data_IF_118227698102
#
_entry.id   IF_118227698102
#
_cell.length_a   1.000
_cell.length_b   1.000
_cell.length_c   1.000
_cell.angle_alpha   90.00
_cell.angle_beta   90.00
_cell.angle_gamma   90.00
#
_symmetry.space_group_name_H-M   'P 1'
#
loop_
_entity.id
_entity.type
_entity.pdbx_description
1 polymer ?
#
# COMPACT_ATOMS: atom_id res chain seq x y z
N UNK A 1 -38.72 -24.87 14.94
CA UNK A 1 -38.12 -24.23 13.44
C UNK A 1 -36.68 -25.09 13.38
N UNK A 2 -36.67 -25.90 12.58
CA UNK A 2 -35.44 -27.01 12.41
C UNK A 2 -35.54 -27.32 10.76
N UNK A 3 -36.13 -26.00 9.99
CA UNK A 3 -36.40 -26.34 8.51
C UNK A 3 -35.46 -26.10 7.60
N UNK A 4 -34.46 -25.25 7.82
CA UNK A 4 -33.18 -24.39 6.91
C UNK A 4 -32.19 -25.32 6.81
N UNK A 5 -31.64 -26.02 8.11
CA UNK A 5 -30.40 -26.68 8.40
C UNK A 5 -30.64 -28.09 7.67
N UNK A 6 -31.41 -28.94 7.46
CA UNK A 6 -31.70 -30.05 6.45
C UNK A 6 -31.76 -29.76 5.28
N UNK A 7 -31.69 -28.67 5.03
CA UNK A 7 -32.23 -28.34 3.26
C UNK A 7 -30.75 -27.87 2.31
N UNK A 8 -29.56 -27.56 3.30
CA UNK A 8 -28.90 -27.19 2.92
C UNK A 8 -27.83 -28.74 2.41
N UNK A 9 -28.02 -29.44 3.81
CA UNK A 9 -27.51 -30.93 3.08
C UNK A 9 -27.67 -31.77 2.50
N UNK A 10 -29.07 -31.42 2.42
CA UNK A 10 -29.99 -32.36 0.95
C UNK A 10 -29.18 -31.40 -0.57
N UNK A 11 -29.27 -30.30 -0.35
CA UNK A 11 -28.93 -29.65 -1.39
C UNK A 11 -27.28 -29.65 -1.96
N UNK A 12 -26.38 -30.35 -1.15
CA UNK A 12 -24.78 -30.97 -1.20
C UNK A 12 -25.59 -32.25 -1.93
N UNK A 13 -25.83 -33.29 -1.27
CA UNK A 13 -26.07 -34.29 -1.86
C UNK A 13 -26.69 -34.95 -3.21
N UNK A 14 -27.56 -33.65 -3.48
CA UNK A 14 -28.50 -33.58 -4.91
C UNK A 14 -27.46 -32.98 -5.82
N UNK A 15 -25.63 -32.51 -5.74
CA UNK A 15 -24.93 -31.85 -6.37
C UNK A 15 -25.11 -30.46 -6.64
N UNK A 16 -26.11 -30.04 -5.55
CA UNK A 16 -26.21 -28.30 -5.46
C UNK A 16 -24.62 -27.55 -4.89
N UNK A 17 -23.67 -27.48 -5.19
CA UNK A 17 -22.25 -27.01 -4.57
C UNK A 17 -22.16 -25.45 -3.97
N UNK A 18 -23.02 -25.05 -4.16
CA UNK A 18 -24.04 -23.29 -4.13
C UNK A 18 -23.53 -22.84 -2.66
N UNK A 19 -23.76 -23.51 -1.31
CA UNK A 19 -23.42 -23.13 -0.44
C UNK A 19 -21.97 -23.47 0.05
N UNK A 20 -21.37 -24.01 -0.47
CA UNK A 20 -19.71 -24.33 -0.35
C UNK A 20 -18.76 -22.81 -1.12
N UNK A 21 -19.59 -22.93 -2.36
CA UNK A 21 -18.78 -22.19 -2.77
C UNK A 21 -19.04 -20.57 -2.65
N UNK A 22 -20.19 -20.28 -1.95
CA UNK A 22 -20.91 -18.83 -1.84
C UNK A 22 -20.22 -18.56 -0.17
N UNK A 23 -19.95 -19.68 0.72
CA UNK A 23 -19.49 -19.77 1.73
C UNK A 23 -17.71 -19.41 1.50
N UNK A 24 -17.22 -20.02 0.96
CA UNK A 24 -15.77 -19.78 0.15
C UNK A 24 -15.27 -18.41 -0.19
N UNK A 25 -16.14 -18.15 -1.39
CA UNK A 25 -16.59 -16.65 -1.95
C UNK A 25 -16.43 -15.42 -1.34
N UNK A 26 -16.99 -15.60 0.37
CA UNK A 26 -17.59 -14.74 1.41
C UNK A 26 -16.15 -14.86 2.38
N UNK A 27 -15.63 -16.25 2.76
CA UNK A 27 -14.96 -16.05 3.99
C UNK A 27 -13.38 -16.40 3.30
N UNK A 28 -13.25 -16.59 2.02
CA UNK A 28 -11.57 -16.62 1.79
C UNK A 28 -10.93 -15.91 2.36
N UNK A 29 -11.06 -14.23 2.13
CA UNK A 29 -9.93 -13.41 2.80
C UNK A 29 -10.22 -13.24 3.97
N UNK A 30 -10.88 -13.32 4.31
CA UNK A 30 -11.46 -13.11 5.96
C UNK A 30 -10.59 -14.32 6.48
N UNK A 31 -10.46 -15.41 6.09
CA UNK A 31 -9.48 -16.42 6.94
C UNK A 31 -8.38 -16.44 6.67
N UNK A 32 -7.80 -16.13 5.04
CA UNK A 32 -6.41 -15.78 5.09
C UNK A 32 -5.86 -14.21 5.92
N UNK A 33 -6.78 -13.68 6.47
CA UNK A 33 -6.45 -12.44 7.22
C UNK A 33 -6.63 -12.71 8.69
N UNK A 34 -7.02 -13.82 9.18
CA UNK A 34 -7.28 -14.46 10.36
C UNK A 34 -5.97 -15.54 10.56
N UNK A 35 -5.74 -16.43 9.51
CA UNK A 35 -4.88 -17.57 9.72
C UNK A 35 -3.26 -16.73 9.91
N UNK A 36 -3.04 -15.80 9.25
CA UNK A 36 -1.49 -14.86 8.62
C UNK A 36 -1.81 -13.98 10.50
N UNK A 37 -2.63 -13.48 11.28
CA UNK A 37 -2.36 -13.46 11.99
C UNK A 37 -2.07 -14.21 13.37
N UNK A 38 -2.90 -15.07 13.07
CA UNK A 38 -2.52 -16.21 13.68
C UNK A 38 -1.53 -17.11 14.29
N UNK A 39 -1.31 -17.78 12.81
CA UNK A 39 -0.15 -18.72 13.18
C UNK A 39 0.78 -18.48 11.59
N UNK A 40 1.00 -17.00 11.09
CA UNK A 40 1.74 -16.30 10.09
C UNK A 40 1.84 -16.97 8.72
N UNK A 41 0.52 -17.32 8.40
CA UNK A 41 0.14 -18.32 6.96
C UNK A 41 0.23 -17.36 5.56
N UNK A 42 1.22 -17.15 4.85
CA UNK A 42 0.81 -16.83 3.49
C UNK A 42 -0.55 -17.16 3.20
N UNK A 43 -1.15 -15.94 2.69
CA UNK A 43 -2.66 -15.82 2.28
C UNK A 43 -2.79 -17.05 1.29
N UNK A 44 -1.94 -17.21 0.18
CA UNK A 44 -1.80 -18.98 -0.85
C UNK A 44 -2.24 -19.94 0.01
N UNK A 45 -1.50 -20.11 0.93
CA UNK A 45 -1.64 -21.00 1.78
C UNK A 45 -2.87 -21.28 2.69
N UNK A 46 -2.97 -20.17 3.04
CA UNK A 46 -4.43 -20.52 4.04
C UNK A 46 -5.56 -20.77 2.90
N UNK A 47 -5.94 -20.17 1.93
CA UNK A 47 -6.61 -20.44 0.99
C UNK A 47 -6.87 -22.02 0.47
N UNK A 48 -5.59 -22.44 0.58
CA UNK A 48 -5.34 -23.93 0.38
C UNK A 48 -5.80 -24.97 1.16
N UNK A 49 -5.68 -24.14 2.58
CA UNK A 49 -6.37 -25.17 3.62
C UNK A 49 -7.47 -24.88 3.66
N UNK A 50 -8.31 -23.85 3.86
CA UNK A 50 -9.83 -23.74 3.68
C UNK A 50 -10.65 -24.25 2.23
N UNK A 51 -9.96 -24.44 1.55
CA UNK A 51 -10.36 -25.25 0.28
C UNK A 51 -10.97 -26.66 0.46
N UNK A 52 -9.28 -27.44 1.18
CA UNK A 52 -9.01 -28.71 1.64
C UNK A 52 -10.03 -29.08 2.68
N UNK A 53 -10.29 -28.13 3.53
CA UNK A 53 -11.07 -28.59 4.62
C UNK A 53 -12.77 -27.97 4.32
N UNK A 54 -13.46 -27.49 3.09
CA UNK A 54 -14.65 -27.79 2.51
C UNK A 54 -15.00 -29.16 1.76
N UNK A 55 -13.36 -29.47 1.00
CA UNK A 55 -13.62 -30.72 0.21
C UNK A 55 -13.66 -31.85 1.53
N UNK A 56 -13.28 -31.52 2.81
CA UNK A 56 -13.47 -32.94 3.87
C UNK A 56 -14.80 -32.44 4.26
N UNK A 57 -15.51 -31.60 4.39
CA UNK A 57 -16.88 -31.25 4.79
C UNK A 57 -17.92 -31.85 3.83
N UNK A 58 -17.54 -31.41 2.69
CA UNK A 58 -18.18 -32.38 1.58
C UNK A 58 -18.33 -33.89 1.26
N UNK A 59 -17.23 -34.19 1.74
CA UNK A 59 -16.82 -35.52 1.97
C UNK A 59 -18.12 -36.12 3.16
N UNK A 60 -17.91 -35.63 4.17
CA UNK A 60 -18.55 -35.82 5.38
C UNK A 60 -20.28 -35.63 5.33
N UNK A 61 -21.08 -34.69 4.64
CA UNK A 61 -22.08 -34.92 4.17
C UNK A 61 -22.48 -35.96 3.28
N UNK A 62 -21.81 -36.05 2.27
CA UNK A 62 -21.97 -37.47 1.34
C UNK A 62 -22.06 -38.96 1.87
N UNK A 63 -20.77 -38.52 3.45
CA UNK A 63 -21.04 -40.29 3.30
C UNK A 63 -21.71 -40.31 4.94
N UNK A 64 -22.68 -39.14 5.18
CA UNK A 64 -23.82 -39.38 6.26
C UNK A 64 -22.96 -38.82 7.62
N UNK A 65 -21.85 -39.03 7.54
CA UNK A 65 -20.53 -38.72 8.72
C UNK A 65 -21.30 -37.41 9.57
N UNK A 66 -21.89 -36.41 8.87
CA UNK A 66 -22.65 -35.15 8.81
C UNK A 66 -23.98 -35.16 8.98
N UNK A 67 -24.74 -35.70 9.82
CA UNK A 67 -26.17 -35.85 10.17
C UNK A 67 -26.83 -34.67 10.24
N UNK A 68 -26.33 -33.41 10.56
CA UNK A 68 -26.77 -32.21 10.91
C UNK A 68 -26.15 -30.94 10.24
N UNK A 69 -26.57 -29.72 9.41
CA UNK A 69 -25.72 -29.03 9.48
C UNK A 69 -25.06 -27.89 10.57
N UNK A 70 -23.95 -27.32 10.43
CA UNK A 70 -23.32 -26.61 12.35
C UNK A 70 -24.25 -25.49 12.12
N UNK A 71 -24.58 -25.17 13.23
CA UNK A 71 -25.54 -23.74 13.61
C UNK A 71 -24.19 -22.81 13.07
N UNK A 72 -23.05 -22.56 13.02
CA UNK A 72 -22.25 -21.72 12.61
C UNK A 72 -21.56 -22.49 11.80
N UNK A 73 -21.31 -22.79 10.77
CA UNK A 73 -20.36 -23.10 9.85
C UNK A 73 -19.13 -22.68 10.16
N UNK A 74 -18.99 -21.46 9.86
CA UNK A 74 -17.51 -20.65 9.94
C UNK A 74 -16.69 -20.77 10.95
N UNK A 75 -17.60 -21.30 12.61
CA UNK A 75 -16.90 -21.61 13.73
C UNK A 75 -16.31 -22.94 13.50
N UNK A 76 -16.83 -24.19 13.14
CA UNK A 76 -16.60 -25.08 12.82
C UNK A 76 -15.56 -25.23 12.13
N UNK A 77 -15.55 -24.72 10.51
CA UNK A 77 -14.76 -24.92 9.92
C UNK A 77 -12.96 -24.53 10.23
N UNK A 78 -13.15 -23.55 10.57
CA UNK A 78 -12.57 -22.97 11.07
C UNK A 78 -11.59 -22.99 12.18
N UNK A 79 -12.43 -23.92 13.48
CA UNK A 79 -11.57 -25.15 14.20
C UNK A 79 -11.23 -26.10 13.65
N UNK A 80 -11.51 -26.85 12.80
CA UNK A 80 -11.02 -27.90 11.55
C UNK A 80 -9.69 -27.53 11.23
N UNK A 81 -9.48 -26.12 10.86
CA UNK A 81 -8.73 -25.62 9.80
C UNK A 81 -7.45 -25.37 10.86
N UNK A 82 -7.80 -24.71 12.10
CA UNK A 82 -6.99 -24.06 13.32
C UNK A 82 -5.91 -25.37 13.58
N UNK A 83 -6.48 -26.65 13.74
CA UNK A 83 -5.99 -28.17 14.11
C UNK A 83 -4.60 -28.08 13.14
N UNK A 84 -5.10 -28.16 11.90
CA UNK A 84 -4.05 -27.92 10.39
C UNK A 84 -3.02 -27.43 10.66
N UNK A 85 -3.25 -25.71 10.93
CA UNK A 85 -2.33 -24.48 10.57
C UNK A 85 -1.39 -24.88 12.09
N UNK A 86 -2.29 -25.52 13.22
CA UNK A 86 -1.18 -25.43 14.40
C UNK A 86 -0.23 -26.60 14.05
N UNK A 87 -0.82 -28.00 13.52
CA UNK A 87 0.26 -28.96 12.97
C UNK A 87 1.50 -28.57 12.55
N UNK A 88 0.95 -27.75 11.34
CA UNK A 88 1.77 -27.25 10.29
C UNK A 88 2.89 -26.19 10.84
N UNK A 89 2.69 -25.59 11.79
CA UNK A 89 3.43 -24.36 13.02
C UNK A 89 4.29 -25.34 13.77
N UNK A 90 3.78 -26.12 14.11
CA UNK A 90 4.59 -27.13 15.05
C UNK A 90 5.61 -27.91 14.98
N UNK A 91 5.19 -28.73 13.60
CA UNK A 91 5.28 -29.93 12.77
C UNK A 91 5.08 -31.02 13.26
N UNK A 92 3.77 -31.03 14.11
CA UNK A 92 3.10 -31.91 14.63
C UNK A 92 2.21 -32.96 13.93
N UNK A 93 2.27 -34.20 14.04
CA UNK A 93 0.80 -35.20 13.61
C UNK A 93 -0.11 -34.59 13.65
N UNK A 94 -1.48 -34.52 12.62
CA UNK A 94 -2.73 -34.15 12.83
C UNK A 94 -2.98 -35.52 13.45
N UNK A 95 -4.58 -35.41 14.68
CA UNK A 95 -4.85 -35.59 15.29
C UNK A 95 -6.00 -37.02 14.20
N UNK A 96 -5.91 -37.82 14.04
CA UNK A 96 -6.52 -38.73 13.23
C UNK A 96 -8.12 -38.42 13.22
N UNK A 97 -8.52 -37.84 12.16
CA UNK A 97 -10.45 -37.74 12.06
C UNK A 97 -10.54 -39.02 12.14
N UNK A 98 -12.04 -39.43 12.16
CA UNK A 98 -12.54 -40.38 12.21
C UNK A 98 -12.67 -41.44 10.87
N UNK A 99 -12.05 -42.01 10.41
CA UNK A 99 -11.67 -42.50 9.11
C UNK A 99 -13.13 -42.96 8.55
N UNK A 100 -12.99 -43.00 7.22
CA UNK A 100 -13.90 -43.84 6.14
C UNK A 100 -13.18 -45.56 6.91
N UNK A 101 -13.70 -46.48 6.74
CA UNK A 101 -13.56 -47.81 6.62
C UNK A 101 -11.92 -47.42 5.38
N UNK A 102 -10.86 -48.10 5.23
CA UNK A 102 -10.13 -47.91 4.68
C UNK A 102 -10.55 -48.42 3.33
N UNK A 103 -10.44 -49.85 3.08
CA UNK A 103 -11.54 -49.91 1.89
C UNK A 103 -11.94 -48.93 1.02
N UNK A 104 -13.58 -48.22 2.15
CA UNK A 104 -13.94 -47.47 1.77
C UNK A 104 -13.60 -46.43 0.53
N UNK A 105 -12.42 -45.91 1.45
CA UNK A 105 -11.61 -44.78 1.17
C UNK A 105 -11.06 -44.78 -0.13
N UNK A 106 -9.95 -45.57 0.06
CA UNK A 106 -9.48 -46.46 -0.85
C UNK A 106 -10.13 -46.47 -2.39
N UNK A 107 -11.29 -47.05 -2.39
CA UNK A 107 -12.26 -46.79 -3.60
C UNK A 107 -13.10 -46.51 -4.47
N UNK A 108 -13.10 -45.10 -3.07
CA UNK A 108 -13.46 -43.83 -3.76
C UNK A 108 -12.11 -43.01 -4.24
N UNK A 109 -11.50 -43.01 -3.76
CA UNK A 109 -9.93 -42.62 -4.29
C UNK A 109 -9.62 -43.17 -5.31
N UNK A 110 -9.75 -44.63 -5.43
CA UNK A 110 -9.48 -44.87 -7.12
C UNK A 110 -10.30 -44.54 -8.11
N UNK A 111 -11.51 -44.58 -7.85
CA UNK A 111 -12.85 -44.60 -8.64
C UNK A 111 -12.84 -42.92 -8.91
N UNK A 112 -11.67 -41.88 -8.02
CA UNK A 112 -11.68 -40.61 -8.33
C UNK A 112 -10.60 -40.20 -9.41
N UNK A 113 -9.65 -41.42 -9.34
CA UNK A 113 -8.39 -40.97 -9.92
C UNK A 113 -8.49 -41.55 -11.51
N UNK A 114 -9.12 -42.79 -11.82
CA UNK A 114 -9.65 -43.30 -12.64
C UNK A 114 -10.96 -42.78 -13.82
N UNK A 115 -11.85 -41.46 -13.15
CA UNK A 115 -12.84 -40.41 -13.52
C UNK A 115 -11.74 -40.04 -13.83
N UNK A 116 -10.59 -38.89 -13.80
CA UNK A 116 -9.79 -37.98 -14.11
C UNK A 116 -8.99 -38.73 -15.33
N UNK A 117 -8.77 -39.93 -15.34
CA UNK A 117 -7.84 -40.47 -16.41
C UNK A 117 -8.89 -40.72 -17.99
N UNK A 118 -10.17 -40.91 -17.51
CA UNK A 118 -10.76 -40.99 -18.90
C UNK A 118 -11.10 -39.82 -19.82
N UNK A 119 -11.08 -39.98 -21.15
CA UNK A 119 -11.69 -38.94 -22.01
C UNK A 119 -12.68 -37.87 -21.87
N UNK A 120 -12.37 -36.62 -21.83
CA UNK A 120 -12.63 -35.54 -21.36
C UNK A 120 -14.40 -35.57 -21.76
N UNK A 121 -15.08 -36.35 -23.10
CA UNK A 121 -16.29 -36.46 -23.14
C UNK A 121 -16.80 -37.56 -22.17
N UNK A 122 -15.99 -38.17 -22.05
CA UNK A 122 -16.53 -39.39 -21.34
C UNK A 122 -16.71 -38.96 -19.44
N UNK A 123 -15.50 -38.01 -19.13
CA UNK A 123 -15.61 -37.22 -17.82
C UNK A 123 -17.38 -36.20 -18.09
N UNK A 124 -17.16 -35.72 -19.05
CA UNK A 124 -18.50 -34.81 -19.03
C UNK A 124 -20.03 -35.83 -19.04
N UNK A 125 -20.19 -36.85 -19.62
CA UNK A 125 -20.96 -37.51 -19.75
C UNK A 125 -21.39 -37.87 -18.60
N UNK A 126 -20.70 -38.92 -17.92
CA UNK A 126 -20.56 -39.32 -16.72
C UNK A 126 -21.06 -38.08 -15.72
N UNK A 127 -19.93 -37.01 -15.24
CA UNK A 127 -21.02 -35.80 -14.56
C UNK A 127 -21.89 -35.25 -14.53
N UNK A 128 -22.73 -35.43 -16.07
CA UNK A 128 -23.62 -34.61 -16.20
C UNK A 128 -25.01 -35.43 -15.59
N UNK A 129 -24.66 -37.11 -16.12
CA UNK A 129 -25.99 -37.72 -15.77
C UNK A 129 -25.66 -37.77 -13.70
N UNK A 130 -24.29 -38.68 -13.41
CA UNK A 130 -24.51 -38.99 -12.12
C UNK A 130 -24.92 -38.09 -10.82
N UNK A 131 -23.93 -36.69 -11.52
CA UNK A 131 -23.54 -35.64 -10.41
C UNK A 131 -24.67 -34.45 -10.47
N UNK A 132 -24.98 -34.39 -11.89
CA UNK A 132 -26.39 -33.14 -12.30
C UNK A 132 -27.57 -33.82 -12.29
N UNK A 133 -27.91 -34.97 -11.94
CA UNK A 133 -29.01 -35.69 -12.45
C UNK A 133 -29.51 -35.86 -13.35
N UNK A 134 -28.76 -35.52 -14.62
CA UNK A 134 -29.84 -35.28 -16.20
C UNK A 134 -30.66 -36.23 -16.24
N UNK A 135 -31.67 -36.18 -17.01
CA UNK A 135 -32.05 -37.52 -18.23
C UNK A 135 -31.66 -37.70 -19.12
N UNK A 136 -31.87 -38.43 -19.90
CA UNK A 136 -31.06 -38.83 -21.10
C UNK A 136 -31.92 -37.57 -22.09
N UNK A 137 -32.47 -37.23 -21.80
CA UNK A 137 -33.48 -35.78 -23.33
C UNK A 137 -32.44 -34.54 -22.64
N UNK A 138 -32.71 -34.31 -21.34
CA UNK A 138 -31.13 -33.17 -21.10
C UNK A 138 -30.23 -33.47 -21.38
N UNK A 139 -29.50 -34.32 -20.74
CA UNK A 139 -28.28 -35.06 -21.39
C UNK A 139 -27.40 -34.61 -23.11
N UNK A 140 -28.82 -35.14 -23.70
CA UNK A 140 -28.82 -34.96 -25.50
C UNK A 140 -28.47 -33.43 -25.58
N UNK A 141 -29.94 -32.79 -25.06
CA UNK A 141 -29.58 -31.17 -25.45
C UNK A 141 -28.69 -30.60 -24.89
N UNK A 142 -28.35 -30.89 -23.28
CA UNK A 142 -26.73 -30.24 -23.18
C UNK A 142 -25.32 -30.55 -24.23
N UNK A 143 -25.02 -31.63 -24.18
CA UNK A 143 -24.25 -32.12 -24.76
C UNK A 143 -23.96 -32.21 -26.19
N UNK A 144 -25.12 -31.24 -26.76
CA UNK A 144 -25.40 -31.53 -28.63
C UNK A 144 -25.55 -32.75 -28.79
N UNK A 145 -26.02 -33.66 -28.51
CA UNK A 145 -27.12 -35.55 -29.09
C UNK A 145 -28.03 -35.05 -29.64
N UNK A 146 -27.82 -36.15 -30.96
CA UNK A 146 -29.47 -36.32 -31.79
C UNK A 146 -30.29 -36.29 -30.90
N UNK A 147 -30.62 -37.30 -30.19
CA UNK A 147 -31.50 -37.78 -29.65
C UNK A 147 -30.94 -38.59 -28.00
N UNK A 148 -32.01 -38.84 -26.78
CA UNK A 148 -31.58 -38.97 -26.07
C UNK A 148 -30.82 -40.58 -25.93
N UNK A 149 -31.23 -41.88 -27.11
CA UNK A 149 -30.62 -42.96 -27.51
C UNK A 149 -29.29 -42.53 -27.56
N UNK A 150 -28.66 -41.73 -28.38
CA UNK A 150 -27.20 -41.28 -28.45
C UNK A 150 -26.56 -41.26 -27.27
N UNK A 151 -27.54 -40.37 -26.59
CA UNK A 151 -26.94 -40.09 -25.00
C UNK A 151 -27.16 -41.45 -24.22
N UNK A 152 -27.96 -42.07 -24.35
CA UNK A 152 -27.71 -43.40 -23.55
C UNK A 152 -26.77 -44.19 -23.91
N UNK A 153 -26.28 -44.64 -25.32
CA UNK A 153 -25.21 -45.01 -25.86
C UNK A 153 -23.78 -44.37 -24.95
N UNK A 154 -23.54 -43.14 -25.29
CA UNK A 154 -22.59 -42.32 -25.23
C UNK A 154 -22.67 -42.41 -23.76
N UNK A 155 -23.35 -42.95 -22.35
CA UNK A 155 -23.38 -42.25 -20.89
C UNK A 155 -22.58 -44.05 -21.00
N UNK A 156 -23.18 -45.51 -21.33
CA UNK A 156 -22.91 -46.93 -21.45
C UNK A 156 -21.46 -47.08 -22.04
N UNK A 157 -21.04 -46.50 -23.02
CA UNK A 157 -19.60 -46.21 -23.65
C UNK A 157 -18.61 -46.13 -22.27
N UNK A 158 -19.18 -44.40 -21.52
CA UNK A 158 -18.50 -43.89 -20.77
C UNK A 158 -18.34 -44.94 -19.29
N UNK A 159 -19.44 -45.53 -19.02
CA UNK A 159 -18.96 -46.09 -17.71
C UNK A 159 -18.58 -47.68 -18.51
N UNK A 160 -18.99 -48.14 -19.57
CA UNK A 160 -18.33 -49.57 -19.76
C UNK A 160 -16.42 -49.20 -19.53
N UNK A 161 -16.21 -48.07 -20.10
CA UNK A 161 -14.05 -47.36 -19.85
C UNK A 161 -14.16 -47.32 -18.52
N UNK A 162 -14.85 -46.59 -17.96
CA UNK A 162 -14.59 -46.60 -16.46
C UNK A 162 -14.13 -47.69 -15.78
N UNK A 163 -15.44 -48.79 -15.58
CA UNK A 163 -14.95 -50.02 -15.03
C UNK A 163 -14.31 -51.00 -15.52
N UNK A 164 -13.68 -50.55 -16.71
CA UNK A 164 -12.63 -51.76 -17.25
C UNK A 164 -11.31 -50.89 -17.18
N UNK A 165 -11.43 -49.76 -16.75
CA UNK A 165 -10.16 -49.04 -16.20
C UNK A 165 -9.70 -49.50 -14.69
N UNK A 166 -10.86 -49.65 -13.52
CA UNK A 166 -11.29 -49.89 -12.36
C UNK A 166 -10.65 -51.26 -12.80
N UNK A 167 -10.98 -52.18 -13.15
CA UNK A 167 -10.97 -53.77 -13.09
C UNK A 167 -9.57 -53.68 -13.82
N UNK A 168 -8.92 -53.26 -14.55
CA UNK A 168 -7.33 -53.07 -14.53
C UNK A 168 -6.53 -52.89 -13.49
N UNK A 169 -7.45 -51.66 -12.66
CA UNK A 169 -6.47 -51.64 -11.47
C UNK A 169 -6.90 -52.30 -10.14
N UNK A 170 -7.27 -53.59 -10.37
CA UNK A 170 -7.63 -54.56 -9.43
C UNK A 170 -8.98 -54.20 -8.73
N UNK A 171 -10.16 -53.55 -8.82
CA UNK A 171 -11.10 -52.73 -8.23
C UNK A 171 -12.03 -54.49 -7.92
N UNK A 172 -12.12 -55.00 -6.78
CA UNK A 172 -13.22 -55.87 -6.51
C UNK A 172 -14.70 -55.44 -7.32
N UNK A 173 -15.58 -57.05 -7.97
CA UNK A 173 -16.68 -56.73 -7.85
C UNK A 173 -16.61 -56.08 -9.39
N UNK A 174 -15.66 -55.72 -10.04
CA UNK A 174 -15.74 -55.41 -11.37
C UNK A 174 -15.88 -56.06 -12.75
N UNK A 175 -15.36 -57.05 -12.64
CA UNK A 175 -14.99 -58.44 -13.23
C UNK A 175 -16.54 -58.45 -13.75
N UNK A 176 -17.19 -59.04 -13.38
CA UNK A 176 -18.98 -59.93 -12.59
C UNK A 176 -19.47 -58.88 -12.66
N UNK A 177 -19.35 -57.42 -12.51
CA UNK A 177 -20.11 -56.31 -13.05
C UNK A 177 -19.30 -55.72 -14.81
N UNK A 178 -18.82 -56.30 -15.66
CA UNK A 178 -18.57 -56.16 -16.80
C UNK A 178 -19.08 -56.39 -17.62
N UNK A 179 -19.23 -57.95 -17.00
CA UNK A 179 -19.56 -59.39 -17.49
C UNK A 179 -22.09 -59.16 -17.61
N UNK A 180 -22.25 -58.62 -16.61
CA UNK A 180 -23.66 -58.28 -16.73
C UNK A 180 -24.27 -56.78 -16.53
N UNK A 181 -23.04 -55.85 -16.80
CA UNK A 181 -22.94 -54.46 -17.54
C UNK A 181 -24.59 -54.04 -18.08
N UNK A 182 -24.56 -54.78 -19.36
CA UNK A 182 -25.78 -54.12 -20.29
C UNK A 182 -27.21 -54.38 -19.90
N UNK A 183 -27.54 -55.70 -18.71
CA UNK A 183 -28.22 -56.06 -18.11
C UNK A 183 -28.76 -55.23 -16.89
N UNK A 184 -27.99 -54.96 -16.50
CA UNK A 184 -27.69 -53.72 -14.88
C UNK A 184 -28.24 -52.41 -15.41
N UNK A 185 -27.79 -52.06 -16.35
CA UNK A 185 -27.87 -50.62 -16.85
C UNK A 185 -29.44 -50.37 -17.46
N UNK A 186 -29.75 -51.59 -18.47
CA UNK A 186 -31.60 -51.63 -18.41
C UNK A 186 -32.05 -51.84 -17.24
N UNK A 187 -32.13 -52.58 -16.43
CA UNK A 187 -32.85 -51.99 -15.22
C UNK A 187 -32.74 -50.79 -14.63
N UNK A 188 -31.82 -50.68 -14.56
CA UNK A 188 -31.54 -49.05 -13.81
C UNK A 188 -31.36 -47.60 -14.51
N UNK A 189 -31.43 -47.82 -15.89
CA UNK A 189 -32.12 -46.80 -16.85
C UNK A 189 -33.59 -46.57 -16.96
N UNK A 190 -34.24 -47.77 -16.45
CA UNK A 190 -36.29 -47.84 -16.63
C UNK A 190 -36.50 -48.46 -18.03
N UNK A 191 -35.38 -48.99 -18.37
CA UNK A 191 -36.17 -49.29 -20.27
C UNK A 191 -36.62 -50.36 -19.99
N UNK A 192 -36.36 -51.37 -18.82
CA UNK A 192 -37.47 -52.56 -19.37
C UNK A 192 -38.76 -52.05 -18.85
N UNK A 193 -39.67 -53.20 -19.80
CA UNK A 193 -41.13 -53.12 -19.51
C UNK A 193 -41.56 -53.96 -18.11
N UNK A 194 -42.63 -54.25 -17.79
CA UNK A 194 -43.08 -54.71 -16.57
C UNK A 194 -42.56 -56.17 -16.74
N UNK A 195 -42.60 -56.92 -18.25
CA UNK A 195 -42.66 -58.11 -17.67
C UNK A 195 -40.80 -58.47 -17.81
N UNK A 196 -40.21 -57.26 -18.73
CA UNK A 196 -38.82 -57.76 -18.48
C UNK A 196 -38.17 -57.26 -17.07
N UNK A 197 -38.86 -56.59 -16.36
CA UNK A 197 -38.03 -56.56 -14.63
C UNK A 197 -38.12 -57.40 -13.85
N UNK A 198 -39.96 -58.20 -14.18
CA UNK A 198 -40.02 -59.58 -13.42
C UNK A 198 -39.34 -60.41 -13.80
N UNK A 199 -38.71 -60.74 -15.08
CA UNK A 199 -37.75 -61.36 -15.22
C UNK A 199 -36.63 -61.85 -14.72
N UNK A 200 -35.92 -59.98 -14.62
CA UNK A 200 -34.65 -59.60 -14.20
C UNK A 200 -34.73 -59.86 -12.83
N UNK A 201 -35.61 -59.19 -12.03
CA UNK A 201 -35.76 -59.86 -10.92
C UNK A 201 -35.93 -61.33 -10.30
N UNK A 202 -36.42 -62.03 -11.44
CA UNK A 202 -36.23 -63.72 -10.35
C UNK A 202 -34.93 -63.94 -11.31
N UNK A 203 -34.59 -63.44 -12.12
CA UNK A 203 -32.91 -63.74 -12.43
C UNK A 203 -31.95 -63.42 -11.27
N UNK A 204 -32.30 -62.42 -10.51
CA UNK A 204 -31.70 -62.01 -9.80
C UNK A 204 -31.37 -63.10 -8.33
N UNK A 205 -32.38 -63.58 -8.04
CA UNK A 205 -32.79 -64.23 -7.05
C UNK A 205 -31.62 -66.15 -7.24
N UNK A 206 -31.68 -66.13 -8.44
CA UNK A 206 -30.89 -67.72 -9.18
C UNK A 206 -29.50 -66.76 -9.13
N UNK A 207 -29.00 -66.37 -10.14
CA UNK A 207 -28.10 -65.74 -10.20
C UNK A 207 -27.11 -65.24 -9.17
N UNK A 208 -26.00 -65.68 -8.63
CA UNK A 208 -25.50 -65.02 -7.82
C UNK A 208 -24.62 -64.10 -8.28
N UNK A 209 -23.70 -64.34 -9.63
CA UNK A 209 -23.11 -63.32 -10.14
C UNK A 209 -23.68 -61.79 -10.95
N UNK A 210 -24.78 -62.08 -11.07
CA UNK A 210 -25.99 -60.75 -11.44
C UNK A 210 -26.06 -60.03 -10.17
N UNK A 211 -26.38 -60.42 -9.21
CA UNK A 211 -26.63 -60.33 -7.99
C UNK A 211 -25.07 -58.91 -7.77
N UNK A 212 -23.99 -59.99 -7.22
CA UNK A 212 -22.81 -59.25 -7.27
C UNK A 212 -22.69 -57.99 -7.97
N UNK A 213 -23.05 -58.18 -9.37
CA UNK A 213 -22.87 -56.97 -10.38
C UNK A 213 -23.47 -55.80 -9.95
N UNK A 214 -24.88 -56.04 -9.62
CA UNK A 214 -25.91 -55.07 -8.91
C UNK A 214 -25.34 -54.82 -7.70
N UNK A 215 -24.76 -55.11 -6.91
CA UNK A 215 -24.16 -54.41 -5.43
C UNK A 215 -22.97 -53.63 -6.10
N UNK A 216 -21.84 -53.82 -7.23
CA UNK A 216 -20.89 -53.37 -7.51
C UNK A 216 -21.52 -52.25 -7.98
N UNK A 217 -22.50 -52.02 -9.07
CA UNK A 217 -23.12 -50.84 -9.78
C UNK A 217 -23.53 -50.08 -8.79
N UNK A 218 -24.26 -50.57 -7.98
CA UNK A 218 -24.89 -49.61 -6.83
C UNK A 218 -23.61 -48.57 -6.10
N UNK A 219 -22.78 -49.41 -5.66
CA UNK A 219 -21.76 -49.19 -5.05
C UNK A 219 -20.55 -48.07 -6.06
N UNK A 220 -20.39 -48.39 -7.11
CA UNK A 220 -19.55 -47.63 -7.54
C UNK A 220 -20.52 -46.70 -8.55
N UNK A 221 -21.76 -46.54 -8.66
CA UNK A 221 -22.20 -45.65 -9.46
C UNK A 221 -22.58 -44.00 -7.96
N UNK A 222 -22.64 -44.87 -6.61
CA UNK A 222 -22.57 -43.88 -5.54
C UNK A 222 -21.44 -43.44 -5.76
N UNK A 223 -20.19 -43.89 -5.78
CA UNK A 223 -18.88 -43.55 -5.26
C UNK A 223 -18.36 -42.82 -6.78
N UNK A 224 -19.02 -42.72 -7.77
CA UNK A 224 -19.10 -42.35 -9.39
C UNK A 224 -20.01 -40.94 -9.13
N UNK A 225 -20.48 -40.26 -8.27
CA UNK A 225 -21.96 -39.52 -8.01
C UNK A 225 -20.58 -38.30 -6.91
N UNK A 226 -19.82 -39.00 -5.96
CA UNK A 226 -19.07 -38.41 -4.71
C UNK A 226 -18.19 -37.81 -5.39
N UNK A 227 -17.17 -38.72 -6.56
CA UNK A 227 -15.65 -38.61 -7.12
C UNK A 227 -16.22 -36.93 -8.41
N UNK A 228 -17.25 -37.15 -9.13
CA UNK A 228 -17.60 -36.23 -10.27
C UNK A 228 -18.09 -34.79 -9.21
N UNK A 229 -18.78 -35.26 -7.81
CA UNK A 229 -18.97 -33.65 -6.97
C UNK A 229 -18.02 -33.24 -6.28
N UNK A 230 -17.10 -33.63 -5.43
CA UNK A 230 -15.61 -33.72 -5.37
C UNK A 230 -14.67 -32.97 -6.02
N UNK A 231 -14.46 -33.26 -7.33
CA UNK A 231 -14.01 -32.76 -8.24
C UNK A 231 -14.38 -31.20 -9.08
N UNK A 232 -15.84 -31.24 -9.27
CA UNK A 232 -16.69 -30.24 -9.32
C UNK A 232 -16.55 -29.00 -8.58
N UNK A 233 -16.53 -29.52 -7.69
CA UNK A 233 -16.58 -28.34 -5.92
C UNK A 233 -15.04 -27.84 -5.96
N UNK A 234 -13.84 -29.03 -6.30
CA UNK A 234 -12.29 -28.07 -5.91
C UNK A 234 -12.52 -27.26 -7.55
N UNK A 235 -12.90 -27.48 -9.02
CA UNK A 235 -12.46 -27.07 -9.82
C UNK A 235 -13.09 -25.47 -9.54
N UNK A 236 -14.72 -25.53 -9.27
CA UNK A 236 -15.23 -24.36 -8.70
C UNK A 236 -14.47 -23.14 -7.68
N UNK A 237 -14.00 -23.89 -6.59
CA UNK A 237 -13.04 -23.69 -5.99
C UNK A 237 -11.55 -23.08 -6.45
N UNK A 238 -11.09 -23.67 -7.19
CA UNK A 238 -10.23 -23.00 -7.96
C UNK A 238 -9.87 -21.83 -9.35
N UNK A 239 -11.18 -21.68 -9.84
CA UNK A 239 -11.85 -21.16 -10.41
C UNK A 239 -12.23 -19.64 -9.52
N UNK A 240 -12.95 -19.24 -8.29
CA UNK A 240 -13.02 -18.58 -8.09
C UNK A 240 -11.74 -17.70 -7.63
N UNK A 241 -10.63 -18.41 -7.12
CA UNK A 241 -9.33 -18.21 -6.80
C UNK A 241 -8.70 -17.48 -8.15
N UNK A 242 -8.74 -17.92 -9.09
CA UNK A 242 -8.22 -17.52 -10.38
C UNK A 242 -8.81 -15.94 -10.74
N UNK A 243 -10.36 -16.36 -10.47
CA UNK A 243 -10.81 -14.68 -10.77
C UNK A 243 -10.96 -13.79 -10.06
N UNK A 244 -10.39 -14.07 -8.09
CA UNK A 244 -10.12 -13.21 -7.60
C UNK A 244 -8.55 -12.74 -7.54
N UNK A 245 -7.42 -13.33 -8.37
CA UNK A 245 -5.97 -13.03 -8.37
C UNK A 245 -6.19 -12.47 -9.50
N UNK A 246 -6.96 -12.37 -10.82
CA UNK A 246 -6.77 -11.89 -11.90
C UNK A 246 -7.40 -9.95 -11.81
N UNK A 247 -8.70 -10.59 -10.68
CA UNK A 247 -9.08 -9.00 -10.50
C UNK A 247 -8.04 -8.19 -9.39
N UNK A 248 -7.18 -8.62 -8.46
CA UNK A 248 -6.38 -7.66 -7.84
C UNK A 248 -5.18 -7.26 -8.81
N UNK A 249 -4.63 -8.73 -9.87
CA UNK A 249 -3.40 -8.21 -10.63
C UNK A 249 -4.08 -6.89 -11.55
N UNK A 250 -5.31 -7.17 -12.02
CA UNK A 250 -5.78 -5.76 -12.71
C UNK A 250 -5.78 -4.70 -12.31
N UNK A 251 -6.45 -4.67 -10.64
CA UNK A 251 -6.33 -3.28 -9.76
C UNK A 251 -5.01 -2.78 -9.55
N UNK A 252 -3.62 -3.50 -9.23
CA UNK A 252 -2.62 -3.55 -9.13
C UNK A 252 -1.78 -2.48 -10.63
N UNK A 253 -2.32 -3.44 -11.29
CA UNK A 253 -2.23 -2.41 -12.97
C UNK A 253 -2.47 -1.42 -12.94
N UNK A 254 -3.75 -1.06 -13.02
CA UNK A 254 -4.48 0.09 -12.73
C UNK A 254 -4.08 0.85 -11.63
N UNK A 255 -3.23 0.94 -10.48
CA UNK A 255 -3.15 2.05 -9.93
C UNK A 255 -1.63 2.11 -10.08
N UNK A 256 -0.86 1.28 -10.34
CA UNK A 256 0.48 1.44 -11.03
C UNK A 256 0.19 2.21 -11.83
N UNK A 257 -0.68 2.27 -13.10
CA UNK A 257 -0.37 2.88 -14.27
C UNK A 257 -1.36 4.66 -13.65
N UNK A 258 -1.75 4.56 -12.96
CA UNK A 258 -2.17 5.81 -12.01
C UNK A 258 -0.78 6.61 -11.58
N UNK A 259 -0.02 5.85 -10.54
CA UNK A 259 0.79 6.50 -9.94
C UNK A 259 1.48 6.54 -10.76
N UNK A 260 2.35 5.99 -12.04
CA UNK A 260 3.18 6.54 -12.70
C UNK A 260 2.90 8.20 -14.03
N UNK A 261 0.91 7.84 -14.18
CA UNK A 261 0.81 9.15 -14.48
C UNK A 261 0.68 10.62 -13.77
N UNK A 262 0.25 10.06 -12.00
CA UNK A 262 0.77 10.95 -11.31
C UNK A 262 1.98 11.76 -11.45
N UNK A 263 2.93 10.93 -11.48
CA UNK A 263 4.61 11.00 -11.16
C UNK A 263 5.07 11.77 -12.51
N UNK A 264 4.15 11.32 -13.95
CA UNK A 264 4.86 12.26 -15.15
C UNK A 264 4.04 13.30 -15.10
N UNK A 265 3.26 13.55 -14.69
CA UNK A 265 2.04 14.78 -14.49
C UNK A 265 2.28 15.70 -13.95
N UNK A 266 3.02 15.47 -12.79
CA UNK A 266 4.13 15.95 -11.51
C UNK A 266 5.19 16.57 -11.77
N UNK A 267 5.86 15.93 -12.73
CA UNK A 267 7.19 16.36 -13.63
C UNK A 267 7.15 17.18 -14.20
N UNK A 268 5.90 16.75 -15.42
CA UNK A 268 5.69 18.29 -15.77
C UNK A 268 5.48 19.76 -15.46
N UNK A 269 4.55 19.33 -14.59
CA UNK A 269 3.77 20.60 -13.31
C UNK A 269 5.01 21.06 -13.21
N UNK A 270 6.24 20.25 -12.58
CA UNK A 270 7.34 20.88 -11.84
C UNK A 270 8.47 21.54 -12.62
N UNK A 271 8.32 20.84 -13.92
CA UNK A 271 9.20 21.77 -15.03
C UNK A 271 9.05 23.02 -15.70
N UNK A 272 7.44 23.12 -15.62
CA UNK A 272 6.61 24.21 -16.15
C UNK A 272 7.00 25.35 -14.80
N UNK A 273 6.63 25.31 -13.46
CA UNK A 273 6.22 25.92 -12.20
C UNK A 273 8.30 26.47 -12.47
N UNK A 274 9.35 25.79 -12.57
CA UNK A 274 10.75 26.06 -13.05
C UNK A 274 11.02 27.14 -14.06
N UNK A 275 10.26 26.88 -14.95
CA UNK A 275 10.35 27.59 -16.53
C UNK A 275 9.67 29.23 -15.96
N UNK A 276 8.17 28.90 -15.36
CA UNK A 276 8.32 30.32 -14.97
C UNK A 276 8.74 31.08 -13.76
N UNK A 277 10.08 30.30 -13.04
CA UNK A 277 10.10 30.75 -11.65
C UNK A 277 11.05 31.61 -13.11
N UNK A 278 12.28 30.39 -13.41
CA UNK A 278 13.02 30.94 -14.40
C UNK A 278 13.21 32.53 -15.15
N UNK A 279 11.48 32.45 -15.62
CA UNK A 279 11.22 33.87 -16.45
C UNK A 279 11.13 34.84 -15.56
N UNK A 280 10.49 34.56 -14.59
CA UNK A 280 10.50 35.46 -13.34
C UNK A 280 11.64 36.27 -12.76
N UNK A 281 12.26 35.35 -12.63
CA UNK A 281 13.65 36.00 -12.59
C UNK A 281 14.20 36.60 -13.37
N UNK A 282 14.40 36.51 -14.42
CA UNK A 282 15.18 37.24 -15.95
C UNK A 282 13.99 38.26 -15.95
N UNK A 283 12.92 38.44 -16.23
CA UNK A 283 11.83 40.08 -16.41
C UNK A 283 11.32 40.67 -15.24
N UNK A 284 12.66 40.31 -14.00
CA UNK A 284 12.34 41.12 -13.01
C UNK A 284 13.22 42.36 -13.29
N UNK A 285 12.66 43.97 -13.46
CA UNK A 285 13.46 45.01 -13.59
C UNK A 285 14.38 45.11 -12.63
N UNK A 286 15.89 45.59 -13.06
CA UNK A 286 16.23 45.43 -11.84
C UNK A 286 16.38 46.95 -11.28
N UNK A 287 15.61 46.94 -9.95
CA UNK A 287 15.77 48.33 -9.22
C UNK A 287 17.27 48.91 -8.91
N UNK A 288 17.33 50.12 -9.61
CA UNK A 288 18.70 50.61 -9.58
C UNK A 288 18.81 51.02 -7.89
N UNK A 289 20.48 50.34 -7.37
CA UNK A 289 20.59 50.23 -6.00
C UNK A 289 21.01 51.73 -5.20
N UNK A 290 19.93 52.43 -5.44
CA UNK A 290 20.09 53.49 -4.49
C UNK A 290 20.25 53.16 -2.73
N UNK A 291 19.52 52.38 -2.58
CA UNK A 291 20.10 51.77 -0.55
C UNK A 291 21.88 51.82 -0.94
N UNK A 292 22.26 51.58 -1.81
CA UNK A 292 24.00 51.53 -1.16
C UNK A 292 24.43 53.06 -1.33
N UNK A 293 23.97 53.86 -2.30
CA UNK A 293 24.39 55.17 -2.51
C UNK A 293 25.51 55.39 -1.54
N UNK A 294 25.04 55.90 -0.59
CA UNK A 294 25.46 56.43 0.53
C UNK A 294 27.37 55.93 0.94
N UNK A 295 27.29 54.78 0.53
CA UNK A 295 28.63 53.60 0.32
C UNK A 295 29.79 54.75 0.21
N UNK A 296 29.80 54.95 -1.49
CA UNK A 296 30.35 56.08 -1.79
C UNK A 296 30.86 57.56 -1.52
N UNK A 297 29.96 57.82 -0.24
CA UNK A 297 30.44 58.98 0.87
C UNK A 297 30.84 58.80 2.03
N UNK A 298 31.06 56.74 2.17
CA UNK A 298 32.14 56.92 3.46
C UNK A 298 32.89 56.84 3.65
N UNK A 299 33.87 58.03 4.89
CA UNK A 299 34.70 58.13 4.90
C UNK A 299 35.49 57.63 6.05
N UNK A 300 36.53 57.08 6.37
CA UNK A 300 36.98 55.97 7.69
C UNK A 300 37.74 57.21 7.92
N UNK A 301 37.16 57.30 9.85
CA UNK A 301 37.46 58.37 10.77
C UNK A 301 39.12 57.58 11.09
N UNK A 302 40.13 58.32 11.13
CA UNK A 302 41.23 57.30 11.62
C UNK A 302 41.81 57.38 13.22
N UNK A 303 40.53 57.77 13.92
CA UNK A 303 40.53 57.47 15.01
C UNK A 303 41.11 58.87 15.99
N UNK A 304 41.93 58.11 17.46
CA UNK A 304 42.18 59.12 18.42
C UNK A 304 43.71 58.89 17.70
N UNK A 305 44.60 60.29 18.16
CA UNK A 305 45.96 59.99 17.65
C UNK A 305 46.43 59.33 19.01
N UNK A 306 48.18 58.96 18.94
CA UNK A 306 48.83 58.40 20.23
C UNK A 306 48.82 59.71 21.69
N UNK A 307 49.00 61.22 21.11
CA UNK A 307 48.67 61.73 21.87
C UNK A 307 47.59 62.37 22.74
N UNK A 308 46.30 61.51 21.96
CA UNK A 308 44.92 61.67 22.84
C UNK A 308 44.41 60.26 23.63
N UNK A 309 45.46 59.28 23.11
CA UNK A 309 45.36 58.35 24.07
C UNK A 309 46.55 58.17 25.14
N UNK A 310 47.90 58.90 25.41
CA UNK A 310 48.27 58.93 26.35
C UNK A 310 48.04 58.51 27.24
N UNK A 311 48.83 57.93 28.37
CA UNK A 311 48.37 57.79 29.82
C UNK A 311 46.89 56.90 30.05
N UNK A 312 46.43 56.43 28.79
CA UNK A 312 45.12 55.49 28.83
C UNK A 312 45.47 54.08 27.56
N UNK A 313 45.81 53.24 28.43
CA UNK A 313 46.03 51.92 27.72
C UNK A 313 44.86 51.27 27.33
N UNK A 314 43.80 51.14 28.27
CA UNK A 314 42.44 50.35 27.80
C UNK A 314 41.92 51.29 26.79
N UNK A 315 42.01 52.43 25.77
CA UNK A 315 41.96 53.53 25.24
C UNK A 315 42.74 53.21 23.79
N UNK A 316 43.72 53.18 24.10
CA UNK A 316 44.53 53.15 23.12
C UNK A 316 44.81 52.01 22.42
N UNK A 317 44.05 50.40 23.38
CA UNK A 317 44.24 49.38 22.83
C UNK A 317 42.78 49.52 22.15
N UNK A 318 41.56 49.96 22.03
CA UNK A 318 40.32 50.48 21.81
C UNK A 318 40.83 50.91 20.59
N UNK A 319 41.41 51.72 20.46
CA UNK A 319 41.67 52.44 18.85
C UNK A 319 42.73 51.60 18.37
N UNK A 320 43.21 50.69 18.85
CA UNK A 320 44.11 49.63 18.23
C UNK A 320 43.52 48.78 17.33
N UNK A 321 42.38 48.14 18.35
CA UNK A 321 41.13 47.14 17.71
C UNK A 321 40.57 48.02 16.55
N UNK A 322 39.84 49.23 16.63
CA UNK A 322 39.29 49.81 15.70
C UNK A 322 39.63 49.92 14.22
N UNK A 323 41.40 50.54 14.19
CA UNK A 323 41.98 50.42 12.79
C UNK A 323 42.14 48.98 12.70
N UNK A 324 42.17 48.13 13.18
CA UNK A 324 42.27 46.74 12.82
C UNK A 324 40.55 46.30 12.29
N UNK A 325 40.38 47.15 12.14
CA UNK A 325 38.70 46.55 11.69
C UNK A 325 37.81 45.25 12.89
N UNK A 326 38.34 45.52 13.77
CA UNK A 326 37.29 44.60 14.86
C UNK A 326 36.46 45.11 15.84
N UNK A 327 35.56 45.85 15.31
CA UNK A 327 34.33 46.69 15.79
C UNK A 327 33.91 46.68 16.83
N UNK A 328 33.14 45.04 16.83
CA UNK A 328 33.36 44.52 18.65
C UNK A 328 33.55 44.69 19.36
N UNK A 329 35.01 44.14 19.23
CA UNK A 329 35.98 44.04 20.53
C UNK A 329 36.38 45.85 21.05
N UNK A 330 36.40 46.82 20.20
CA UNK A 330 37.15 48.12 19.87
C UNK A 330 35.66 48.33 20.62
N UNK A 331 34.30 48.33 20.50
CA UNK A 331 33.36 48.60 21.26
C UNK A 331 32.56 47.85 22.39
N UNK A 332 33.21 46.45 22.91
CA UNK A 332 33.36 46.01 23.94
C UNK A 332 34.65 46.83 24.93
N UNK A 333 35.66 47.02 24.34
CA UNK A 333 36.81 47.75 25.23
C UNK A 333 36.78 48.70 25.63
N UNK A 334 35.94 49.60 24.51
CA UNK A 334 35.40 51.43 24.69
C UNK A 334 34.49 51.26 26.22
N UNK A 335 33.70 50.56 25.67
CA UNK A 335 31.95 50.62 26.64
C UNK A 335 33.05 50.36 28.27
N UNK A 336 33.91 49.70 28.53
CA UNK A 336 34.82 49.57 30.10
C UNK A 336 35.42 50.54 30.50
N UNK A 337 35.43 52.10 29.88
CA UNK A 337 36.21 53.13 30.14
C UNK A 337 34.83 53.93 30.81
N UNK A 338 35.20 54.40 31.98
CA UNK A 338 34.41 55.74 32.13
C UNK A 338 34.07 56.70 31.34
N UNK A 339 32.82 57.14 31.31
CA UNK A 339 32.58 58.55 30.39
C UNK A 339 33.00 59.81 30.64
N UNK A 340 33.47 59.82 32.23
CA UNK A 340 34.39 61.41 32.92
C UNK A 340 35.66 61.62 32.47
N UNK A 341 36.34 59.90 32.00
CA UNK A 341 37.66 59.65 31.84
C UNK A 341 37.86 60.12 30.42
N UNK A 342 37.02 59.79 29.29
CA UNK A 342 36.97 60.09 27.92
C UNK A 342 36.79 61.93 27.38
N UNK A 343 35.94 62.47 28.42
CA UNK A 343 34.93 63.01 27.95
C UNK A 343 33.88 62.56 27.20
N UNK A 344 32.77 62.95 27.55
CA UNK A 344 31.85 62.80 27.02
C UNK A 344 31.15 62.66 25.78
N UNK A 345 31.77 63.83 24.75
CA UNK A 345 31.11 63.88 23.64
C UNK A 345 32.05 63.05 22.57
N UNK A 346 33.59 62.38 23.27
CA UNK A 346 34.39 61.31 22.66
C UNK A 346 34.18 60.05 22.82
N UNK A 347 33.86 59.48 24.08
CA UNK A 347 33.16 58.74 24.24
C UNK A 347 31.57 58.38 23.64
N UNK A 348 30.69 59.58 23.16
CA UNK A 348 29.39 58.99 22.92
C UNK A 348 29.74 58.92 21.26
N UNK A 349 30.76 59.67 20.39
CA UNK A 349 30.97 59.51 19.01
C UNK A 349 31.70 58.71 18.63
N UNK A 350 32.74 57.33 19.29
CA UNK A 350 32.90 56.36 18.80
C UNK A 350 32.05 55.78 19.09
N UNK A 351 31.14 55.18 20.45
CA UNK A 351 30.18 54.04 20.24
C UNK A 351 29.75 54.52 18.91
N UNK A 352 28.94 55.99 18.55
CA UNK A 352 28.25 55.65 17.70
C UNK A 352 29.01 55.52 15.93
N UNK A 353 30.29 55.73 16.35
CA UNK A 353 30.78 54.71 14.89
C UNK A 353 31.08 53.58 14.94
N UNK A 354 31.71 53.12 16.19
CA UNK A 354 31.87 51.75 16.03
C UNK A 354 30.69 50.87 15.72
N UNK A 355 29.30 51.15 15.96
CA UNK A 355 28.20 50.98 15.73
C UNK A 355 27.68 51.06 14.33
N UNK A 356 28.05 52.27 14.06
CA UNK A 356 27.57 52.26 12.10
C UNK A 356 28.64 51.43 11.07
N UNK A 357 29.94 51.38 11.61
CA UNK A 357 30.42 50.10 11.50
C UNK A 357 30.07 48.24 11.43
N UNK A 358 29.19 48.16 12.54
CA UNK A 358 28.85 47.38 12.62
C UNK A 358 27.11 46.95 12.02
N UNK A 359 26.87 47.42 11.01
CA UNK A 359 26.10 47.94 10.34
C UNK A 359 24.90 47.70 11.32
N UNK A 360 24.70 48.78 12.20
CA UNK A 360 23.91 48.96 13.03
C UNK A 360 23.75 50.63 13.48
N UNK A 361 22.91 51.21 11.95
CA UNK A 361 22.64 52.78 11.90
C UNK A 361 21.52 53.21 12.74
N UNK A 362 20.70 52.08 13.33
CA UNK A 362 19.66 52.62 14.41
C UNK A 362 20.36 53.43 15.70
N UNK A 363 21.47 52.03 15.98
CA UNK A 363 21.84 52.54 17.45
C UNK A 363 23.01 53.86 17.36
N UNK A 364 23.91 53.89 16.34
CA UNK A 364 24.70 54.79 15.90
C UNK A 364 23.81 56.62 16.15
N UNK A 365 22.98 56.02 15.19
CA UNK A 365 22.09 57.57 15.12
C UNK A 365 21.52 58.15 16.72
N UNK A 366 21.26 57.52 17.52
CA UNK A 366 21.03 58.15 18.82
C UNK A 366 22.18 58.59 19.36
N UNK A 367 23.50 57.23 19.25
CA UNK A 367 25.05 58.36 19.93
C UNK A 367 25.28 59.95 19.07
N UNK A 368 25.49 59.82 17.70
CA UNK A 368 25.52 60.92 16.97
C UNK A 368 24.50 62.48 17.35
N UNK A 369 23.63 61.79 17.03
CA UNK A 369 22.40 63.04 17.82
C UNK A 369 22.71 64.14 18.79
N UNK A 370 23.61 62.99 20.18
CA UNK A 370 23.63 63.21 21.51
C UNK A 370 24.89 64.22 21.10
N UNK A 371 25.60 63.86 20.90
CA UNK A 371 27.19 64.60 20.40
C UNK A 371 26.70 65.97 19.33
N UNK A 372 25.84 65.96 18.50
CA UNK A 372 25.39 67.29 17.86
C UNK A 372 24.65 68.22 18.40
N UNK A 373 24.36 67.92 20.03
CA UNK A 373 23.78 68.79 20.58
C UNK A 373 24.71 69.29 21.70
N UNK A 374 25.73 68.66 21.72
CA UNK A 374 26.54 69.04 22.80
C UNK A 374 27.64 70.60 22.41
N UNK A 375 27.12 71.57 23.23
CA UNK A 375 27.25 72.59 22.97
C UNK A 375 29.15 72.95 23.09
N UNK A 376 30.01 73.65 22.15
CA UNK A 376 31.46 73.57 22.22
C UNK A 376 32.03 72.13 22.00
N UNK A 377 31.48 71.30 21.47
CA UNK A 377 32.57 69.76 21.29
C UNK A 377 33.07 70.26 20.32
N UNK A 378 34.33 70.19 19.68
CA UNK A 378 35.25 69.70 18.29
C UNK A 378 34.47 68.67 17.63
N UNK A 379 33.67 67.57 18.17
CA UNK A 379 33.38 66.55 17.53
C UNK A 379 32.07 66.86 16.78
N UNK A 380 31.47 67.96 17.20
CA UNK A 380 30.19 68.28 16.94
C UNK A 380 29.64 68.24 14.97
N UNK A 381 30.77 68.52 14.47
CA UNK A 381 30.43 68.80 13.25
C UNK A 381 30.76 66.87 12.70
N UNK A 382 31.92 66.17 13.13
CA UNK A 382 31.98 64.90 12.76
C UNK A 382 30.74 64.16 12.99
N UNK A 383 30.12 64.57 14.52
CA UNK A 383 29.03 63.48 14.56
C UNK A 383 27.81 63.94 13.54
N UNK A 384 27.64 65.04 13.26
CA UNK A 384 26.20 65.47 12.34
C UNK A 384 26.49 64.64 10.98
N UNK A 385 28.24 64.61 10.14
CA UNK A 385 28.33 64.33 8.97
C UNK A 385 28.09 62.57 9.00
N UNK A 386 28.19 61.53 10.18
CA UNK A 386 28.08 60.58 10.26
C UNK A 386 26.12 60.40 10.96
N UNK A 387 26.26 61.17 11.54
CA UNK A 387 24.05 61.21 11.82
C UNK A 387 23.47 60.64 10.18
N UNK A 388 24.20 61.93 9.37
CA UNK A 388 23.66 61.68 7.96
C UNK A 388 23.91 60.41 7.30
N UNK A 389 25.01 60.14 7.59
CA UNK A 389 24.69 59.00 6.64
C UNK A 389 24.30 57.53 7.19
N UNK A 390 24.06 57.56 8.62
CA UNK A 390 23.45 56.49 9.07
C UNK A 390 22.26 56.53 8.66
N UNK A 391 21.23 57.76 8.68
CA UNK A 391 20.37 58.19 8.31
C UNK A 391 19.66 57.43 7.04
N UNK A 392 20.89 58.23 6.43
CA UNK A 392 20.90 57.69 4.81
C UNK A 392 20.57 55.98 4.35
N UNK A 393 21.74 55.15 4.89
CA UNK A 393 21.52 53.79 5.20
C UNK A 393 20.38 53.30 5.78
N UNK A 394 19.35 54.41 6.67
CA UNK A 394 18.21 53.96 6.91
C UNK A 394 17.12 54.48 6.17
N UNK A 395 17.11 54.85 4.98
CA UNK A 395 16.38 55.51 3.45
C UNK A 395 15.47 56.94 4.70
N UNK A 396 16.17 57.19 5.86
CA UNK A 396 15.66 58.51 6.34
C UNK A 396 15.99 59.88 5.62
N UNK A 397 15.66 59.39 4.28
CA UNK A 397 16.51 60.67 3.49
C UNK A 397 16.38 62.28 3.82
N UNK A 398 14.88 62.77 4.54
CA UNK A 398 14.79 64.35 4.66
C UNK A 398 15.88 64.50 6.17
N UNK A 399 16.10 63.45 6.97
CA UNK A 399 16.53 63.98 8.08
C UNK A 399 18.04 63.39 7.70
N UNK A 400 18.66 62.47 6.69
CA UNK A 400 20.43 62.48 6.53
C UNK A 400 20.62 63.93 5.79
N UNK A 401 19.56 64.66 5.22
CA UNK A 401 19.81 65.62 4.02
C UNK A 401 20.23 66.59 5.31
N UNK A 402 18.97 66.92 5.97
CA UNK A 402 19.28 68.25 6.89
C UNK A 402 20.72 67.81 7.79
N UNK A 403 21.12 66.52 8.30
CA UNK A 403 22.28 66.66 9.27
C UNK A 403 23.56 66.65 8.30
N UNK A 404 23.47 66.05 6.95
CA UNK A 404 24.64 66.67 6.09
C UNK A 404 24.78 68.06 5.66
N UNK A 405 23.51 68.75 5.42
CA UNK A 405 23.40 70.57 5.39
C UNK A 405 24.13 70.98 6.68
N UNK A 406 23.86 70.57 7.61
CA UNK A 406 24.69 71.21 9.24
C UNK A 406 26.24 70.42 9.07
N UNK A 407 26.68 69.53 8.63
CA UNK A 407 27.60 69.16 8.66
C UNK A 407 29.03 69.75 7.91
N UNK A 408 28.00 70.28 6.52
CA UNK A 408 28.99 71.43 5.21
C UNK A 408 29.04 72.41 5.71
N UNK A 409 28.16 73.18 6.78
CA UNK A 409 27.94 74.55 7.14
C UNK A 409 29.38 74.47 8.73
N UNK A 410 29.54 73.33 9.36
CA UNK A 410 30.57 73.71 10.39
C UNK A 410 31.73 74.28 9.52
N UNK A 411 32.34 75.29 10.37
CA UNK A 411 33.71 75.72 10.61
C UNK A 411 34.37 74.05 10.87
N UNK A 412 35.60 73.84 10.56
CA UNK A 412 36.49 73.28 11.17
C UNK A 412 36.26 71.73 11.14
N UNK A 413 35.21 71.28 10.51
CA UNK A 413 34.29 69.97 10.04
C UNK A 413 35.65 69.04 9.35
N UNK A 414 36.16 68.40 9.37
CA UNK A 414 37.09 67.62 8.32
C UNK A 414 36.44 67.00 7.16
N UNK A 415 35.26 66.63 7.37
CA UNK A 415 34.22 65.72 6.35
C UNK A 415 33.37 66.64 5.79
N UNK A 416 33.50 67.77 5.01
CA UNK A 416 33.00 69.02 4.92
C UNK A 416 32.63 69.13 3.40
N UNK A 417 33.79 68.51 2.75
CA UNK A 417 33.40 68.62 1.07
C UNK A 417 32.83 67.46 0.80
N UNK A 418 32.93 66.29 1.13
CA UNK A 418 32.27 65.13 1.06
C UNK A 418 30.70 65.26 1.41
N UNK A 419 30.00 65.76 2.79
CA UNK A 419 28.91 66.32 2.74
C UNK A 419 28.80 67.13 1.71
N UNK A 420 29.24 68.47 1.02
CA UNK A 420 28.83 68.85 -0.04
C UNK A 420 28.41 67.83 -1.20
N UNK A 421 29.21 66.90 -1.58
CA UNK A 421 29.60 65.98 -2.49
C UNK A 421 28.03 64.71 -2.63
N UNK A 422 27.90 64.48 -1.14
CA UNK A 422 26.76 63.87 -0.97
C UNK A 422 25.18 64.66 -1.60
N UNK A 423 25.04 65.96 -0.83
CA UNK A 423 23.89 66.76 -1.37
C UNK A 423 24.01 66.95 -2.89
N UNK A 424 25.32 67.48 -3.61
CA UNK A 424 25.03 67.14 -5.34
C UNK A 424 24.85 66.40 -5.82
N UNK A 425 24.64 64.88 -5.00
CA UNK A 425 24.51 63.73 -6.07
C UNK A 425 23.24 63.41 -6.36
N UNK A 426 22.26 63.85 -6.01
CA UNK A 426 20.92 63.84 -6.18
C UNK A 426 20.25 62.36 -5.46
N UNK A 427 21.33 61.83 -5.04
CA UNK A 427 20.62 60.40 -3.89
C UNK A 427 20.05 60.64 -3.18
N UNK A 428 19.79 61.96 -2.66
CA UNK A 428 19.33 62.47 -1.22
C UNK A 428 17.72 63.12 -1.76
N UNK A 429 17.64 62.62 -3.01
CA UNK A 429 15.89 63.54 -3.70
C UNK A 429 14.76 62.66 -3.32
#
# INVERSE_FOLDING_TARGET
MSTPLSANLARLRTGTLTPLTDFYGQQRDVFARWARRQFGTPADQAHAVLRERLLTFYDEVNDGRLTSWPPDLRAHLYGAARQVLTARATNTALPAEAPLPTAEAERRQLVLRTLLQLPPDSQLVLHQFYFRGSNFETLAGKLGYANAGVARRQKSEALRKLFEALNRAGAGGTAELLAHLPAVERSSDGVLDPAGQDEFDAQLLVDGELRQACLAYEQYTADLRWAAGRENLRLRLDSLDRRVAQRTAAQQRIRQRQQRQRLRLGLVGAGVLALLIAAGVLFWPHRDNNARAWQAYDAPDPGLSAAQTDGRPLLAQSMQLYRQGSYPAALHMLRRLPATALGQDTFLYYNGLLLLRQEQPDQAESYFRRVSRLPGSALTGRAQYYLGLSCWQQQKLPQARAALEQAAQSPGNPYRDKARGALRSGALR
#
